data_IF_040585453316
#
_entry.id   IF_040585453316
#
_cell.length_a   1.000
_cell.length_b   1.000
_cell.length_c   1.000
_cell.angle_alpha   90.00
_cell.angle_beta   90.00
_cell.angle_gamma   90.00
#
_symmetry.space_group_name_H-M   'P 1'
#
loop_
_entity.id
_entity.type
_entity.pdbx_description
1 polymer ?
#
# COMPACT_ATOMS: atom_id res chain seq x y z
N UNK A 1 -23.88 8.15 6.91
CA UNK A 1 -23.00 8.99 7.84
C UNK A 1 -21.93 8.84 6.93
N UNK A 2 -21.49 10.08 6.97
CA UNK A 2 -19.92 10.34 6.78
C UNK A 2 -18.82 9.79 6.96
N UNK A 3 -17.74 9.29 6.85
CA UNK A 3 -16.73 8.33 7.26
C UNK A 3 -15.54 8.93 6.57
N UNK A 4 -14.27 9.23 7.52
CA UNK A 4 -13.21 9.57 7.40
C UNK A 4 -12.21 9.23 8.42
N UNK A 5 -10.68 9.22 7.41
CA UNK A 5 -9.60 8.73 7.95
C UNK A 5 -9.20 9.38 9.40
N UNK A 6 -8.91 8.89 10.47
CA UNK A 6 -8.44 10.03 11.70
C UNK A 6 -7.45 9.98 11.99
N UNK A 7 -6.77 9.13 11.39
CA UNK A 7 -4.95 8.83 12.05
C UNK A 7 -4.71 7.65 10.42
N UNK A 8 -3.38 8.18 10.31
CA UNK A 8 -2.62 7.42 9.45
C UNK A 8 -0.91 6.79 9.71
N UNK A 9 -0.43 5.86 9.37
CA UNK A 9 0.70 5.91 9.45
C UNK A 9 1.26 4.51 8.46
N UNK A 10 2.47 4.46 8.37
CA UNK A 10 3.53 3.74 7.42
C UNK A 10 4.52 3.23 8.02
N UNK A 11 5.25 2.41 7.51
CA UNK A 11 6.62 2.07 7.47
C UNK A 11 7.24 1.32 6.43
N UNK A 12 8.36 1.33 6.43
CA UNK A 12 9.36 1.13 5.42
C UNK A 12 10.53 0.70 6.06
N UNK A 13 11.13 -0.40 5.59
CA UNK A 13 12.27 -1.08 6.24
C UNK A 13 13.46 -0.05 6.01
N UNK A 14 14.63 -0.34 6.74
CA UNK A 14 16.09 0.31 6.58
C UNK A 14 16.76 0.04 5.12
N UNK A 15 16.77 -1.12 5.11
CA UNK A 15 17.54 -1.81 4.29
C UNK A 15 17.16 -1.53 2.68
N UNK A 16 18.26 -1.52 1.96
CA UNK A 16 18.01 -0.76 0.92
C UNK A 16 18.71 -2.08 -0.22
N UNK A 17 18.34 -2.46 -1.38
CA UNK A 17 18.75 -3.16 -2.58
C UNK A 17 19.13 -2.40 -3.66
N UNK A 18 20.22 -2.08 -4.33
CA UNK A 18 20.16 -1.08 -5.77
C UNK A 18 19.95 -1.93 -6.98
N UNK A 19 19.26 -1.62 -7.92
CA UNK A 19 19.05 -2.44 -9.53
C UNK A 19 20.16 -2.77 -9.71
N UNK A 20 21.32 -2.05 -9.90
CA UNK A 20 22.82 -2.31 -10.03
C UNK A 20 23.23 -3.99 -9.68
N UNK A 21 22.74 -3.95 -8.28
CA UNK A 21 23.10 -4.85 -7.42
C UNK A 21 22.73 -6.38 -7.61
N UNK A 22 21.71 -6.33 -7.98
CA UNK A 22 20.42 -7.60 -8.83
C UNK A 22 21.03 -7.57 -9.97
N UNK A 23 21.38 -6.80 -10.96
CA UNK A 23 21.64 -6.96 -12.28
C UNK A 23 23.10 -7.10 -12.61
N UNK A 24 23.73 -6.86 -11.90
CA UNK A 24 25.15 -7.63 -11.71
C UNK A 24 25.36 -8.98 -11.31
N UNK A 25 24.41 -9.70 -10.56
CA UNK A 25 24.39 -11.45 -10.35
C UNK A 25 23.93 -11.47 -11.69
N UNK A 26 23.50 -11.22 -12.66
CA UNK A 26 22.03 -11.68 -13.61
C UNK A 26 22.64 -11.32 -15.18
N UNK A 27 24.10 -10.53 -14.84
CA UNK A 27 24.62 -10.20 -16.15
C UNK A 27 23.54 -9.45 -16.90
N UNK A 28 22.68 -8.57 -16.42
CA UNK A 28 21.64 -7.51 -17.41
C UNK A 28 22.27 -6.31 -17.21
N UNK A 29 22.13 -5.42 -18.01
CA UNK A 29 22.09 -3.49 -18.00
C UNK A 29 21.37 -3.24 -16.92
N UNK A 30 21.63 -2.44 -16.25
CA UNK A 30 21.19 -1.89 -15.01
C UNK A 30 20.33 -0.62 -15.43
N UNK A 31 20.77 0.26 -16.37
CA UNK A 31 20.23 1.28 -17.17
C UNK A 31 18.62 0.83 -17.62
N UNK A 32 19.20 -0.11 -18.60
CA UNK A 32 18.28 -0.98 -19.62
C UNK A 32 17.18 -1.45 -18.33
N UNK A 33 17.34 -2.02 -17.31
CA UNK A 33 16.23 -2.50 -16.16
C UNK A 33 15.57 -1.38 -15.59
N UNK A 34 16.70 -0.10 -15.06
CA UNK A 34 15.96 1.16 -14.13
C UNK A 34 14.76 2.21 -15.54
N UNK A 35 15.34 2.07 -16.90
CA UNK A 35 14.42 2.62 -17.63
C UNK A 35 13.19 1.68 -18.53
N UNK A 36 13.10 0.25 -17.69
CA UNK A 36 12.28 -0.71 -17.71
C UNK A 36 11.07 -1.07 -16.71
N UNK A 37 11.79 -0.52 -15.73
CA UNK A 37 10.94 -0.50 -14.42
C UNK A 37 10.92 0.68 -13.81
N UNK A 38 11.64 1.96 -14.07
CA UNK A 38 11.04 2.67 -13.19
C UNK A 38 11.68 2.81 -11.83
N UNK A 39 12.53 1.84 -11.68
CA UNK A 39 13.07 1.86 -9.71
C UNK A 39 14.12 1.58 -9.85
N UNK A 40 14.77 2.49 -9.03
CA UNK A 40 16.54 2.93 -8.89
C UNK A 40 17.02 2.05 -7.34
N UNK A 41 15.98 1.70 -6.55
CA UNK A 41 16.38 0.56 -5.41
C UNK A 41 15.03 0.27 -4.65
N UNK A 42 14.84 -0.54 -4.36
CA UNK A 42 14.10 -1.44 -3.70
C UNK A 42 14.04 -1.61 -2.11
N UNK A 43 13.20 -1.40 -1.40
CA UNK A 43 13.10 -1.91 0.34
C UNK A 43 13.18 -3.28 0.71
N UNK A 44 13.64 -3.71 0.92
CA UNK A 44 14.00 -5.22 2.10
C UNK A 44 13.92 -4.96 3.22
N UNK A 45 13.15 -6.25 3.69
CA UNK A 45 12.74 -6.45 5.23
C UNK A 45 14.12 -6.71 5.91
N UNK A 46 14.75 -6.17 7.00
CA UNK A 46 15.78 -7.07 8.04
C UNK A 46 15.02 -8.11 8.28
N UNK A 47 16.52 -8.86 9.31
CA UNK A 47 16.14 -10.54 9.83
C UNK A 47 15.18 -10.65 10.31
N UNK A 48 14.43 -9.64 10.96
CA UNK A 48 13.31 -9.51 12.04
C UNK A 48 12.35 -8.99 11.80
N UNK A 49 12.24 -8.92 10.61
CA UNK A 49 11.18 -8.04 9.70
C UNK A 49 10.39 -9.03 9.23
N UNK A 50 8.90 -8.93 9.25
CA UNK A 50 8.15 -9.41 8.29
C UNK A 50 6.43 -8.83 8.50
N UNK A 51 5.86 -9.46 6.83
CA UNK A 51 4.39 -8.46 7.38
C UNK A 51 3.85 -8.09 8.76
N UNK A 52 3.91 -8.72 10.00
CA UNK A 52 3.84 -8.90 11.28
C UNK A 52 4.15 -7.32 11.56
N UNK A 53 5.51 -7.70 11.73
CA UNK A 53 6.10 -6.59 12.65
C UNK A 53 5.91 -5.09 11.56
N UNK A 54 5.61 -4.92 10.27
CA UNK A 54 5.38 -4.21 9.46
C UNK A 54 4.20 -3.41 9.74
N UNK A 55 3.54 -4.24 9.96
CA UNK A 55 2.01 -3.99 10.40
C UNK A 55 1.84 -2.83 11.68
N UNK A 56 2.30 -4.02 12.85
CA UNK A 56 2.63 -3.38 14.13
C UNK A 56 3.15 -1.70 13.50
N UNK A 57 3.80 -1.33 13.07
CA UNK A 57 5.05 -0.38 13.38
C UNK A 57 4.17 0.81 12.36
N UNK A 58 3.94 0.33 11.52
CA UNK A 58 2.43 1.23 10.28
C UNK A 58 1.03 1.69 11.35
N UNK A 59 0.99 0.44 12.09
CA UNK A 59 -0.55 0.99 12.89
C UNK A 59 -0.26 2.22 14.23
N UNK A 60 0.79 1.39 14.41
CA UNK A 60 1.39 2.71 16.25
C UNK A 60 1.47 4.00 15.73
N UNK A 61 1.99 4.14 14.25
CA UNK A 61 2.33 5.62 13.97
C UNK A 61 0.73 5.93 13.22
N UNK A 62 -0.41 5.22 12.83
CA UNK A 62 -1.95 5.62 12.72
C UNK A 62 -2.30 5.99 14.02
N UNK A 63 -1.73 5.36 15.33
CA UNK A 63 -2.57 5.33 16.61
C UNK A 63 -2.29 7.10 16.88
N UNK A 64 -1.04 6.86 16.93
CA UNK A 64 -0.44 8.29 17.93
C UNK A 64 -0.73 9.52 16.74
N UNK A 65 -0.68 9.35 15.51
CA UNK A 65 -1.55 10.55 14.69
C UNK A 65 -3.36 10.50 14.79
N UNK A 66 -3.85 10.00 15.06
CA UNK A 66 -5.16 9.54 15.51
C UNK A 66 -5.16 9.94 17.10
N UNK A 67 -4.19 10.00 18.36
CA UNK A 67 -4.37 10.31 19.64
C UNK A 67 -5.36 9.38 20.04
N UNK A 68 -5.21 8.21 19.73
CA UNK A 68 -6.79 6.90 20.32
C UNK A 68 -5.59 5.93 20.99
N UNK A 69 -6.10 5.73 22.01
CA UNK A 69 -5.92 4.24 22.63
C UNK A 69 -6.40 3.08 21.41
N UNK A 70 -5.24 2.36 21.79
CA UNK A 70 -5.44 0.56 21.30
C UNK A 70 -6.92 0.23 21.01
N UNK A 71 -7.16 0.11 23.29
CA UNK A 71 -8.44 -0.35 23.06
C UNK A 71 -9.77 -0.16 22.40
N UNK A 72 -9.27 1.85 21.99
CA UNK A 72 -10.93 2.06 21.46
C UNK A 72 -11.45 1.65 19.74
N UNK A 73 -9.55 0.60 19.56
CA UNK A 73 -10.14 -0.20 18.05
C UNK A 73 -11.44 -0.88 18.18
N UNK A 74 -12.61 -1.38 17.56
CA UNK A 74 -13.30 -2.19 17.30
C UNK A 74 -13.03 -3.21 16.24
N UNK A 75 -12.36 -2.74 15.24
CA UNK A 75 -12.06 -3.71 14.06
C UNK A 75 -10.91 -3.55 13.65
N UNK A 76 -9.99 -4.87 13.34
CA UNK A 76 -8.68 -4.77 12.51
C UNK A 76 -8.15 -5.62 11.65
N UNK A 77 -8.42 -4.91 10.45
CA UNK A 77 -8.06 -5.86 9.15
C UNK A 77 -6.78 -5.95 8.29
N UNK A 78 -6.03 -6.64 8.24
CA UNK A 78 -4.59 -7.00 7.73
C UNK A 78 -5.00 -7.32 5.68
N UNK A 79 -4.48 -6.59 5.15
CA UNK A 79 -4.44 -7.33 3.64
C UNK A 79 -2.84 -7.34 3.14
N UNK A 80 -2.45 -8.71 2.73
CA UNK A 80 -0.96 -9.00 2.32
C UNK A 80 -1.24 -10.50 1.31
N UNK A 81 -0.50 -10.44 0.89
CA UNK A 81 0.05 -11.68 0.18
C UNK A 81 0.56 -12.15 0.40
N UNK A 82 1.58 -12.09 1.97
CA UNK A 82 2.96 -12.82 2.51
C UNK A 82 2.57 -12.96 4.10
N UNK A 83 1.86 -13.11 4.36
CA UNK A 83 1.09 -13.28 5.54
C UNK A 83 1.94 -14.24 6.01
N UNK A 84 3.02 -14.54 7.46
CA UNK A 84 3.50 -15.38 7.91
C UNK A 84 3.54 -17.42 8.63
N UNK A 85 1.74 -17.07 8.40
CA UNK A 85 1.24 -18.08 8.69
C UNK A 85 -0.01 -18.32 7.49
N UNK A 86 -0.05 -19.60 7.49
CA UNK A 86 -1.29 -20.04 6.48
C UNK A 86 -2.65 -20.29 6.73
N UNK A 87 -2.50 -20.08 8.20
CA UNK A 87 -3.78 -20.40 9.09
C UNK A 87 -3.91 -19.43 10.37
N UNK A 88 -2.87 -19.29 10.84
CA UNK A 88 -2.74 -18.25 11.89
C UNK A 88 -3.13 -16.40 11.69
N UNK A 89 -4.19 -16.17 12.29
CA UNK A 89 -4.41 -14.23 11.51
C UNK A 89 -3.01 -13.88 11.85
N UNK A 90 -2.63 -12.64 10.87
CA UNK A 90 -1.79 -11.78 11.33
C UNK A 90 -2.14 -10.50 11.95
N UNK A 91 -3.77 -10.11 11.63
CA UNK A 91 -4.44 -9.33 12.03
C UNK A 91 -4.53 -9.68 13.60
N UNK A 92 -4.97 -10.94 14.52
CA UNK A 92 -4.64 -10.68 15.95
C UNK A 92 -3.15 -10.80 16.64
N UNK A 93 -2.22 -11.11 15.56
CA UNK A 93 -0.81 -10.79 16.55
C UNK A 93 -0.80 -9.11 16.21
N UNK A 94 -1.11 -8.88 15.52
CA UNK A 94 -1.13 -7.31 15.49
C UNK A 94 -1.91 -6.34 16.34
N UNK A 95 -3.16 -7.08 16.80
CA UNK A 95 -3.66 -6.45 17.85
C UNK A 95 -3.32 -7.03 19.02
N UNK A 96 -2.65 -8.00 19.55
CA UNK A 96 -2.32 -8.21 20.53
C UNK A 96 -1.05 -7.13 21.12
N UNK A 97 0.18 -7.24 19.89
CA UNK A 97 1.24 -6.29 19.90
C UNK A 97 0.79 -4.94 20.39
N UNK A 98 -0.30 -4.40 19.82
CA UNK A 98 -0.86 -2.90 19.88
C UNK A 98 -1.44 -2.72 21.40
N UNK A 99 -1.57 -3.99 21.90
CA UNK A 99 -2.59 -3.96 23.07
C UNK A 99 -3.96 -3.77 23.09
N UNK A 100 -4.81 -3.61 21.92
CA UNK A 100 -6.25 -4.03 21.26
C UNK A 100 -7.19 -4.69 21.97
N UNK A 101 -6.12 -6.18 22.20
CA UNK A 101 -7.21 -7.05 22.78
C UNK A 101 -8.00 -6.91 23.87
N UNK A 102 -8.95 -7.85 24.43
CA UNK A 102 -9.68 -8.72 23.74
C UNK A 102 -10.59 -8.35 22.81
N UNK A 103 -11.38 -7.23 23.07
CA UNK A 103 -12.77 -6.48 22.36
C UNK A 103 -13.03 -5.75 21.13
N UNK A 104 -12.38 -6.48 20.18
CA UNK A 104 -12.58 -6.57 18.87
C UNK A 104 -12.32 -7.79 17.99
N UNK A 105 -12.76 -7.35 16.65
CA UNK A 105 -13.05 -8.34 15.33
C UNK A 105 -11.93 -7.95 14.87
N UNK A 106 -11.22 -9.70 14.42
CA UNK A 106 -9.50 -9.09 13.33
C UNK A 106 -9.96 -10.25 12.20
N UNK A 107 -9.58 -10.05 11.35
CA UNK A 107 -9.46 -11.01 10.44
C UNK A 107 -8.22 -10.22 8.85
N UNK A 108 -7.56 -11.75 8.46
CA UNK A 108 -6.62 -11.24 7.22
C UNK A 108 -7.37 -11.00 5.63
N UNK A 109 -6.91 -10.47 4.94
CA UNK A 109 -7.44 -10.18 3.76
C UNK A 109 -6.74 -10.81 2.72
N UNK A 110 -7.06 -11.36 1.71
CA UNK A 110 -5.95 -12.09 0.39
C UNK A 110 -7.19 -11.44 -0.69
N UNK A 111 -6.54 -10.22 -1.11
CA UNK A 111 -6.69 -9.89 -2.67
C UNK A 111 -5.37 -9.76 -3.30
N UNK A 112 -4.62 -9.79 -3.44
CA UNK A 112 -3.15 -9.18 -4.14
C UNK A 112 -2.92 -8.37 -3.18
N UNK A 113 -2.27 -6.99 -4.42
CA UNK A 113 -1.76 -6.13 -4.07
C UNK A 113 -3.10 -5.01 -3.58
N UNK A 114 -4.42 -5.29 -3.80
CA UNK A 114 -5.37 -4.52 -3.27
C UNK A 114 -6.01 -4.83 -2.08
N UNK A 115 -5.59 -5.63 -1.05
CA UNK A 115 -6.09 -6.53 -0.16
C UNK A 115 -6.32 -5.12 0.76
N UNK A 116 -5.51 -4.52 1.15
CA UNK A 116 -5.53 -3.70 2.07
C UNK A 116 -6.35 -2.48 2.03
N UNK A 117 -6.35 -1.75 0.52
CA UNK A 117 -7.67 -1.17 0.04
C UNK A 117 -9.41 -1.88 0.43
N UNK A 118 -9.46 -3.50 0.45
CA UNK A 118 -10.49 -3.50 0.59
C UNK A 118 -10.80 -3.52 2.14
N UNK A 119 -9.99 -4.18 2.74
CA UNK A 119 -9.68 -3.44 4.61
C UNK A 119 -10.29 -1.98 4.62
N UNK A 120 -10.01 -1.32 3.85
CA UNK A 120 -10.34 0.18 3.88
C UNK A 120 -12.26 0.00 4.22
N UNK A 121 -12.42 -0.24 2.77
CA UNK A 121 -14.04 -0.54 2.64
C UNK A 121 -14.67 -1.05 3.67
N UNK A 122 -14.34 -2.26 4.09
CA UNK A 122 -14.81 -3.25 5.12
C UNK A 122 -14.75 -2.37 6.42
N UNK A 123 -13.95 -1.56 6.82
CA UNK A 123 -13.74 -0.78 7.73
C UNK A 123 -15.01 0.75 7.72
N UNK A 124 -14.98 1.28 6.66
CA UNK A 124 -16.03 2.38 5.66
C UNK A 124 -17.24 1.51 6.25
N UNK A 125 -18.01 0.33 5.89
CA UNK A 125 -18.71 -0.17 6.06
C UNK A 125 -19.53 0.03 7.50
N UNK A 126 -18.23 -0.74 8.12
CA UNK A 126 -18.35 -1.34 10.08
C UNK A 126 -18.95 0.03 10.76
N UNK A 127 -18.39 0.80 10.72
CA UNK A 127 -17.80 2.07 10.98
C UNK A 127 -19.81 2.76 10.74
N UNK A 128 -20.08 2.99 9.40
CA UNK A 128 -21.26 3.60 8.51
C UNK A 128 -22.46 2.92 9.28
N UNK A 129 -22.12 1.06 9.55
CA UNK A 129 -23.15 0.83 10.04
C UNK A 129 -23.40 1.06 11.78
N UNK A 130 -22.75 2.09 12.16
CA UNK A 130 -22.67 1.64 14.05
C UNK A 130 -22.15 0.81 14.45
N UNK A 131 -21.40 -0.06 14.05
CA UNK A 131 -20.98 -1.44 14.41
C UNK A 131 -19.81 -1.45 15.18
N UNK A 132 -19.10 -0.78 15.11
CA UNK A 132 -17.59 -0.29 15.68
C UNK A 132 -17.34 1.37 15.46
N UNK A 133 -16.60 2.09 16.29
CA UNK A 133 -16.53 3.56 16.53
C UNK A 133 -15.03 3.79 15.89
N UNK A 134 -14.03 2.81 15.62
CA UNK A 134 -12.83 3.32 15.06
C UNK A 134 -12.50 1.61 13.85
N UNK A 135 -12.11 1.38 12.94
CA UNK A 135 -11.85 0.40 12.57
C UNK A 135 -9.95 0.37 11.81
N UNK A 136 -9.45 0.00 12.14
CA UNK A 136 -8.06 -0.22 11.23
C UNK A 136 -7.95 -0.79 9.96
N UNK A 137 -7.64 -0.38 9.04
CA UNK A 137 -6.84 -1.42 8.03
C UNK A 137 -5.62 -1.14 7.24
N UNK A 138 -5.23 -2.13 7.00
CA UNK A 138 -3.58 -2.36 7.33
C UNK A 138 -3.53 -3.14 5.63
N UNK A 139 -2.48 -2.19 5.04
CA UNK A 139 -1.58 -2.67 3.93
C UNK A 139 0.08 -3.31 3.89
N UNK A 140 0.27 -4.25 4.05
CA UNK A 140 1.53 -4.53 4.12
C UNK A 140 2.05 -5.64 3.58
N UNK A 141 3.29 -5.92 2.94
CA UNK A 141 4.21 -7.32 2.24
C UNK A 141 5.59 -7.23 2.91
N UNK A 142 5.91 -8.60 2.52
CA UNK A 142 7.53 -8.38 2.49
C UNK A 142 7.75 -9.44 1.21
N UNK A 143 7.81 -8.72 0.07
CA UNK A 143 7.49 -8.95 -1.06
C UNK A 143 8.23 -10.43 -1.49
N UNK A 144 7.61 -11.14 -2.40
CA UNK A 144 8.46 -12.33 -2.68
C UNK A 144 8.76 -12.84 -4.34
N UNK A 145 9.30 -12.50 -4.93
CA UNK A 145 9.99 -12.70 -6.41
C UNK A 145 11.09 -14.32 -6.46
N UNK A 146 11.27 -14.55 -7.38
CA UNK A 146 12.15 -16.15 -7.44
C UNK A 146 13.72 -14.96 -7.69
N UNK A 147 14.51 -15.71 -7.51
CA UNK A 147 15.99 -15.26 -8.16
C UNK A 147 15.92 -14.99 -9.49
N UNK A 148 16.31 -14.22 -10.18
CA UNK A 148 16.79 -13.85 -11.92
C UNK A 148 14.86 -13.71 -12.23
N UNK A 149 13.91 -13.53 -11.66
CA UNK A 149 12.75 -13.41 -12.42
C UNK A 149 12.39 -11.58 -12.26
N UNK A 150 12.20 -11.20 -13.50
CA UNK A 150 11.94 -9.63 -13.37
C UNK A 150 10.79 -9.46 -12.96
N UNK A 151 10.43 -9.43 -11.76
CA UNK A 151 9.76 -8.96 -10.40
C UNK A 151 10.75 -8.87 -9.15
N UNK A 152 11.78 -9.67 -9.24
CA UNK A 152 13.07 -9.46 -8.28
C UNK A 152 13.29 -7.97 -8.72
N UNK A 153 13.11 -7.28 -9.26
CA UNK A 153 14.42 -5.75 -9.15
C UNK A 153 12.66 -4.76 -8.74
N UNK A 154 12.18 -4.93 -8.95
CA UNK A 154 10.90 -3.92 -7.88
C UNK A 154 10.13 -5.24 -6.63
N UNK A 155 9.98 -5.97 -6.73
CA UNK A 155 9.33 -6.25 -5.63
C UNK A 155 10.04 -5.92 -4.26
N UNK A 156 9.64 -5.36 -3.23
CA UNK A 156 10.09 -4.70 -2.20
C UNK A 156 9.18 -5.19 -0.53
N UNK A 157 9.49 -4.54 0.48
CA UNK A 157 8.94 -4.37 1.62
C UNK A 157 8.15 -3.13 2.21
N UNK A 158 7.08 -3.34 2.52
CA UNK A 158 6.84 -2.11 3.62
C UNK A 158 4.69 -2.05 3.82
N UNK A 159 4.75 -1.10 4.61
CA UNK A 159 3.06 -0.90 4.45
C UNK A 159 2.91 0.50 5.14
N UNK A 160 1.30 0.18 5.14
CA UNK A 160 0.65 1.43 5.75
C UNK A 160 -0.30 0.82 6.26
N UNK A 161 -1.43 1.77 6.95
CA UNK A 161 -2.29 1.40 8.07
C UNK A 161 -3.04 2.91 8.11
N UNK A 162 -4.05 2.66 7.92
CA UNK A 162 -5.25 3.89 8.07
C UNK A 162 -6.33 3.26 8.94
N UNK A 163 -6.61 4.65 10.24
CA UNK A 163 -7.30 3.96 10.72
C UNK A 163 -8.53 5.07 10.16
N UNK A 164 -9.86 4.48 10.29
CA UNK A 164 -11.26 4.59 9.76
C UNK A 164 -12.18 5.28 11.05
N UNK A 165 -12.84 5.77 11.33
CA UNK A 165 -13.75 6.41 12.56
C UNK A 165 -14.84 7.65 10.83
N UNK A 166 -15.87 7.66 12.05
CA UNK A 166 -17.47 8.87 11.69
C UNK A 166 -15.97 9.87 11.52
N UNK A 167 -16.21 11.07 10.27
CA UNK A 167 -16.06 12.28 9.74
C UNK A 167 -16.62 13.47 10.82
N UNK A 168 -15.46 13.44 11.57
CA UNK A 168 -15.44 14.69 12.51
C UNK A 168 -14.56 15.51 12.55
N UNK A 169 -14.62 16.30 13.06
CA UNK A 169 -13.25 17.61 13.14
C UNK A 169 -12.20 17.07 13.72
N UNK A 170 -11.38 15.27 13.68
CA UNK A 170 -10.49 15.12 14.09
C UNK A 170 -10.32 14.21 12.75
N UNK A 171 -11.00 13.89 11.99
CA UNK A 171 -10.42 14.02 10.42
C UNK A 171 -9.51 14.19 9.80
N UNK A 172 -8.56 13.53 9.28
CA UNK A 172 -7.17 14.06 8.73
C UNK A 172 -8.17 14.51 7.39
N UNK A 173 -8.79 13.35 6.74
CA UNK A 173 -9.46 13.19 5.42
C UNK A 173 -10.89 12.42 5.30
N UNK A 174 -11.93 12.91 4.81
CA UNK A 174 -13.09 12.68 4.86
C UNK A 174 -13.06 12.11 3.32
N UNK A 175 -13.77 10.15 3.57
CA UNK A 175 -13.93 9.89 2.26
C UNK A 175 -15.41 9.95 1.77
N UNK A 176 -15.23 10.69 0.57
CA UNK A 176 -16.38 11.39 -0.03
C UNK A 176 -17.48 10.20 -0.98
N UNK A 177 -16.30 9.42 -1.01
CA UNK A 177 -16.60 7.67 -2.25
C UNK A 177 -16.00 7.12 -2.57
N UNK A 178 -16.49 5.38 -2.69
CA UNK A 178 -15.66 4.89 -3.05
C UNK A 178 -16.17 4.05 -4.45
N UNK A 179 -15.03 3.25 -5.21
CA UNK A 179 -16.04 2.55 -6.82
C UNK A 179 -14.79 0.99 -7.07
N UNK A 180 -15.73 0.47 -6.82
CA UNK A 180 -14.51 -1.07 -7.34
C UNK A 180 -14.93 -1.19 -8.61
N UNK A 181 -13.94 -1.97 -9.22
CA UNK A 181 -14.30 -2.54 -10.28
C UNK A 181 -13.77 -3.75 -10.36
N UNK A 182 -14.10 -5.13 -10.57
CA UNK A 182 -13.43 -6.37 -10.48
C UNK A 182 -14.23 -7.74 -11.57
N UNK A 183 -12.85 -8.35 -12.31
CA UNK A 183 -13.16 -9.38 -13.00
C UNK A 183 -12.35 -10.66 -12.70
N UNK A 184 -12.46 -11.50 -13.34
CA UNK A 184 -11.62 -12.53 -12.84
C UNK A 184 -10.19 -12.91 -14.44
N UNK A 185 -9.15 -13.06 -13.71
CA UNK A 185 -7.56 -12.66 -14.62
C UNK A 185 -6.67 -13.34 -14.26
N UNK A 186 -6.06 -14.29 -15.22
CA UNK A 186 -5.25 -15.13 -14.84
C UNK A 186 -3.50 -14.72 -15.25
N UNK A 187 -3.95 -12.69 -14.89
CA UNK A 187 -2.08 -12.19 -14.47
C UNK A 187 -1.33 -12.42 -13.64
N UNK A 188 -1.26 -12.83 -12.32
CA UNK A 188 -0.41 -13.14 -11.36
C UNK A 188 -1.11 -13.91 -9.97
N UNK A 189 -0.42 -14.77 -9.92
CA UNK A 189 -1.07 -15.62 -8.99
C UNK A 189 0.20 -16.46 -7.62
N UNK A 190 -0.34 -17.00 -7.26
CA UNK A 190 0.51 -18.34 -5.98
C UNK A 190 -0.20 -19.04 -5.77
N UNK A 191 0.08 -20.62 -5.68
CA UNK A 191 -0.56 -21.26 -5.85
C UNK A 191 -0.19 -21.96 -4.26
N UNK A 192 -0.78 -22.76 -3.75
CA UNK A 192 -0.35 -23.21 -2.18
C UNK A 192 1.14 -24.00 -2.02
N UNK A 193 1.91 -24.23 -1.34
CA UNK A 193 3.01 -24.79 -1.59
C UNK A 193 3.99 -24.22 -2.24
N UNK A 194 3.85 -22.96 -2.56
CA UNK A 194 4.73 -22.67 -4.11
C UNK A 194 5.49 -21.51 -3.22
N UNK A 195 6.99 -21.47 -3.37
CA UNK A 195 7.35 -20.02 -2.51
C UNK A 195 6.94 -18.50 -3.34
N UNK A 196 7.22 -18.63 -4.60
CA UNK A 196 6.93 -17.77 -5.13
C UNK A 196 6.19 -17.53 -6.43
N UNK A 197 5.36 -16.39 -6.27
CA UNK A 197 4.22 -15.92 -7.51
C UNK A 197 5.13 -16.76 -9.01
N UNK A 198 3.30 -16.81 -9.95
CA UNK A 198 4.10 -16.69 -11.32
C UNK A 198 3.06 -15.36 -11.66
N UNK A 199 3.46 -15.38 -12.62
CA UNK A 199 2.62 -14.11 -13.68
C UNK A 199 2.59 -14.35 -15.19
N UNK A 200 1.53 -14.00 -15.73
CA UNK A 200 1.46 -13.95 -17.15
C UNK A 200 2.02 -13.40 -18.48
N UNK A 201 3.27 -12.36 -18.01
CA UNK A 201 4.03 -11.84 -18.51
C UNK A 201 3.39 -10.28 -19.32
N UNK A 202 2.82 -10.23 -20.34
CA UNK A 202 2.73 -9.34 -21.17
C UNK A 202 1.24 -9.12 -20.58
N UNK A 203 0.58 -9.85 -19.87
CA UNK A 203 -1.39 -9.81 -19.67
C UNK A 203 -1.14 -9.21 -18.35
N UNK A 204 -0.08 -9.03 -17.11
CA UNK A 204 -0.24 -8.41 -16.26
C UNK A 204 -0.66 -6.58 -16.68
N UNK A 205 0.02 -6.10 -17.59
CA UNK A 205 0.00 -5.14 -18.14
C UNK A 205 -1.58 -4.64 -18.67
N UNK A 206 -1.79 -4.69 -19.91
CA UNK A 206 -3.20 -4.01 -20.60
C UNK A 206 -4.18 -4.42 -19.97
N UNK A 207 -4.49 -5.53 -20.06
CA UNK A 207 -5.86 -6.90 -19.84
C UNK A 207 -5.69 -6.74 -17.96
N UNK A 208 -4.82 -6.71 -17.54
CA UNK A 208 -4.69 -6.67 -15.70
C UNK A 208 -4.80 -5.36 -15.24
N UNK A 209 -3.92 -5.06 -15.13
CA UNK A 209 -3.52 -3.56 -14.61
C UNK A 209 -3.82 -1.81 -15.16
N UNK A 210 -3.87 -2.05 -16.12
CA UNK A 210 -4.22 -0.63 -16.83
C UNK A 210 -6.13 -0.75 -17.35
N UNK A 211 -6.93 -2.06 -17.34
CA UNK A 211 -8.26 -2.07 -17.28
C UNK A 211 -9.04 -2.23 -16.10
N UNK A 212 -7.97 -2.26 -15.13
CA UNK A 212 -9.01 -2.44 -13.82
C UNK A 212 -8.98 -0.97 -13.19
N UNK A 213 -7.59 -0.67 -12.85
CA UNK A 213 -7.14 1.01 -12.89
C UNK A 213 -8.03 2.30 -13.28
N UNK A 214 -7.83 1.78 -15.14
CA UNK A 214 -8.24 3.01 -15.21
C UNK A 214 -10.21 3.29 -15.51
N UNK A 215 -10.53 1.60 -15.08
CA UNK A 215 -12.21 1.65 -15.66
C UNK A 215 -12.70 2.42 -13.85
N UNK A 216 -12.14 1.41 -12.90
CA UNK A 216 -12.36 1.95 -11.20
C UNK A 216 -12.10 3.37 -11.13
N UNK A 217 -10.95 4.09 -11.43
CA UNK A 217 -10.61 5.58 -11.45
C UNK A 217 -11.78 6.60 -12.58
N UNK A 218 -12.45 5.78 -13.53
CA UNK A 218 -13.13 6.90 -14.60
C UNK A 218 -14.22 6.37 -13.85
N UNK A 219 -15.15 5.05 -13.11
CA UNK A 219 -16.12 5.03 -12.53
C UNK A 219 -16.15 5.33 -11.37
N UNK A 220 -15.27 5.64 -10.59
CA UNK A 220 -15.65 6.55 -9.47
C UNK A 220 -15.64 8.51 -9.82
N UNK A 221 -14.91 9.23 -10.98
CA UNK A 221 -14.99 9.99 -11.43
C UNK A 221 -16.48 10.47 -11.65
N UNK A 222 -16.89 9.74 -12.53
CA UNK A 222 -18.34 9.42 -12.95
C UNK A 222 -19.25 9.83 -12.13
N UNK A 223 -19.11 8.43 -11.35
CA UNK A 223 -20.02 8.71 -9.93
C UNK A 223 -20.11 10.01 -9.18
N UNK A 224 -19.13 10.56 -9.32
CA UNK A 224 -19.19 12.05 -8.07
C UNK A 224 -19.28 13.26 -9.48
N UNK A 225 -19.22 13.01 -10.33
CA UNK A 225 -19.37 14.22 -11.77
C UNK A 225 -18.05 15.28 -11.17
N UNK A 226 -16.73 14.32 -11.43
CA UNK A 226 -15.73 14.62 -11.46
C UNK A 226 -14.90 14.47 -12.46
N UNK A 227 -13.77 15.16 -12.65
CA UNK A 227 -12.45 15.29 -14.07
C UNK A 227 -11.22 15.07 -13.22
N UNK A 228 -9.98 14.59 -13.96
CA UNK A 228 -8.93 14.81 -13.51
C UNK A 228 -8.63 15.99 -12.45
N UNK A 229 -8.75 16.98 -12.91
CA UNK A 229 -8.33 18.66 -12.58
C UNK A 229 -9.12 19.03 -11.68
N UNK A 230 -10.58 18.34 -10.96
CA UNK A 230 -10.65 18.51 -9.48
C UNK A 230 -9.90 18.24 -8.69
N UNK A 231 -8.95 16.79 -8.95
CA UNK A 231 -8.38 16.26 -7.90
C UNK A 231 -6.96 17.10 -7.93
N UNK A 232 -6.11 17.05 -6.47
CA UNK A 232 -5.31 18.14 -6.40
C UNK A 232 -3.99 16.94 -6.30
N UNK A 233 -4.39 15.97 -5.92
CA UNK A 233 -3.11 14.25 -5.47
C UNK A 233 -4.10 13.27 -6.45
N UNK A 234 -2.99 12.60 -7.15
CA UNK A 234 -3.19 10.84 -7.40
C UNK A 234 -2.13 9.93 -6.93
N UNK A 235 -2.93 9.32 -6.65
CA UNK A 235 -1.98 7.76 -6.00
C UNK A 235 -2.70 6.19 -6.64
N UNK A 236 -1.98 5.62 -7.61
CA UNK A 236 -2.32 4.21 -8.07
C UNK A 236 -1.30 3.26 -7.39
N UNK A 237 -2.00 1.96 -7.14
CA UNK A 237 -0.74 1.39 -6.87
C UNK A 237 -0.08 1.02 -8.13
N UNK A 238 1.45 0.58 -7.29
CA UNK A 238 2.72 0.90 -8.09
C UNK A 238 3.96 -0.63 -8.07
N UNK A 239 3.14 -1.58 -9.35
CA UNK A 239 3.57 -3.12 -9.33
C UNK A 239 5.52 -2.28 -10.37
N UNK A 240 5.63 -1.04 -10.68
CA UNK A 240 6.71 -0.35 -10.72
C UNK A 240 6.68 0.83 -10.92
N UNK A 241 7.78 1.56 -11.67
CA UNK A 241 7.46 3.03 -11.34
C UNK A 241 7.13 3.69 -12.66
N UNK A 242 6.60 3.09 -13.64
CA UNK A 242 6.05 3.25 -14.82
C UNK A 242 4.69 3.24 -15.09
N UNK A 243 4.19 2.08 -14.45
CA UNK A 243 2.54 1.87 -14.78
C UNK A 243 1.87 2.98 -14.24
N UNK A 244 1.85 3.39 -13.27
CA UNK A 244 1.45 4.55 -12.49
C UNK A 244 1.27 6.04 -12.95
N UNK A 245 2.59 6.09 -14.09
CA UNK A 245 2.83 7.24 -14.81
C UNK A 245 1.88 7.15 -16.23
N UNK A 246 1.94 5.77 -16.68
CA UNK A 246 1.07 5.52 -17.77
C UNK A 246 -0.18 5.58 -17.54
N UNK A 247 -0.68 5.28 -16.71
CA UNK A 247 -2.26 5.33 -16.53
C UNK A 247 -2.60 6.89 -15.90
N UNK A 248 -2.05 7.44 -15.28
CA UNK A 248 -2.23 9.37 -14.81
C UNK A 248 -2.31 9.61 -16.06
N UNK A 249 -1.16 9.56 -17.11
CA UNK A 249 -1.21 9.99 -18.58
C UNK A 249 -2.69 9.73 -19.18
N UNK A 250 -2.88 8.63 -19.28
CA UNK A 250 -3.95 7.74 -20.02
C UNK A 250 -5.18 8.55 -19.53
N UNK A 251 -5.40 8.95 -18.05
CA UNK A 251 -6.60 9.64 -17.44
C UNK A 251 -6.55 10.63 -17.58
N UNK A 252 -5.68 11.35 -18.06
CA UNK A 252 -5.31 12.99 -17.84
C UNK A 252 -4.90 13.72 -17.06
N UNK A 253 -4.06 12.72 -15.97
CA UNK A 253 -3.33 13.29 -15.02
C UNK A 253 -2.21 14.02 -15.48
N UNK A 254 -1.80 15.45 -14.53
CA UNK A 254 -0.49 16.00 -14.83
C UNK A 254 0.62 14.85 -13.44
N UNK A 255 1.43 15.11 -14.02
CA UNK A 255 2.48 14.33 -13.54
C UNK A 255 3.23 15.30 -11.98
N UNK A 256 2.81 16.12 -12.01
CA UNK A 256 2.22 16.98 -10.96
C UNK A 256 1.60 16.71 -9.37
N UNK A 257 0.53 15.88 -9.96
CA UNK A 257 -0.52 15.48 -9.14
C UNK A 257 -0.03 14.44 -8.91
N UNK A 258 0.79 13.70 -9.46
CA UNK A 258 1.29 12.31 -9.11
C UNK A 258 2.32 12.11 -8.52
N UNK A 259 3.31 12.91 -8.01
CA UNK A 259 4.30 12.82 -7.67
C UNK A 259 4.90 12.46 -6.32
N UNK A 260 3.56 13.29 -5.37
CA UNK A 260 3.53 13.01 -4.28
C UNK A 260 3.43 11.77 -3.67
N UNK A 261 2.71 10.66 -4.33
CA UNK A 261 2.11 9.30 -4.27
C UNK A 261 3.10 8.48 -4.66
N UNK A 262 4.13 8.90 -6.08
CA UNK A 262 5.21 7.79 -6.53
C UNK A 262 6.09 7.62 -5.76
N UNK A 263 6.18 6.06 -5.34
CA UNK A 263 7.55 5.84 -4.24
C UNK A 263 8.25 4.82 -5.08
N UNK A 264 7.46 4.08 -5.93
CA UNK A 264 7.99 2.98 -6.15
C UNK A 264 9.56 3.11 -6.98
N UNK A 265 10.29 3.83 -7.47
CA UNK A 265 11.26 4.20 -7.63
C UNK A 265 12.61 4.23 -6.69
N UNK A 266 12.14 4.59 -5.52
CA UNK A 266 13.45 4.30 -4.22
C UNK A 266 12.62 3.03 -2.90
N UNK A 267 11.19 2.71 -3.45
CA UNK A 267 10.65 2.11 -2.47
C UNK A 267 10.60 0.13 -3.19
N UNK A 268 10.45 0.23 -4.59
CA UNK A 268 9.79 -0.66 -4.99
C UNK A 268 8.87 -0.92 -5.09
N UNK A 269 7.76 -1.84 -5.65
CA UNK A 269 6.28 -2.70 -5.11
C UNK A 269 6.44 -2.96 -4.19
N UNK A 270 5.24 -2.45 -2.99
CA UNK A 270 5.44 -3.09 -1.47
C UNK A 270 3.77 -3.64 -1.69
N UNK A 271 3.56 -4.35 -2.99
CA UNK A 271 2.33 -4.80 -2.85
C UNK A 271 1.24 -4.52 -2.36
N UNK A 272 0.11 -4.86 -1.17
CA UNK A 272 -0.93 -4.41 -0.74
C UNK A 272 -0.54 -3.71 0.36
N UNK A 273 0.33 -3.46 0.49
CA UNK A 273 0.74 -1.64 0.99
C UNK A 273 1.73 -0.56 -0.41
N UNK A 274 1.28 -0.99 -1.03
CA UNK A 274 1.86 -0.07 -1.95
C UNK A 274 1.13 1.31 -2.57
N UNK A 275 -0.06 0.85 -2.76
CA UNK A 275 -1.34 2.35 -2.43
C UNK A 275 -1.27 3.30 -1.74
N UNK A 276 -1.50 2.54 0.01
CA UNK A 276 -1.85 3.31 1.17
C UNK A 276 -0.61 3.52 1.39
N UNK A 277 0.65 3.41 1.16
CA UNK A 277 2.15 3.81 1.55
C UNK A 277 2.07 5.29 0.69
N UNK A 278 1.69 5.39 -0.78
CA UNK A 278 1.90 6.69 -1.57
C UNK A 278 0.68 7.54 -1.35
N UNK A 279 -0.93 7.11 -0.58
CA UNK A 279 -1.59 8.03 0.04
C UNK A 279 -0.79 8.23 1.59
N UNK A 280 -0.44 7.56 1.62
CA UNK A 280 0.18 8.56 3.48
C UNK A 280 1.25 9.19 2.98
N UNK A 281 2.00 9.05 2.01
CA UNK A 281 3.07 10.44 1.59
C UNK A 281 2.31 10.92 0.97
N UNK A 282 1.01 11.21 0.31
CA UNK A 282 0.50 12.67 0.19
C UNK A 282 -0.26 13.26 1.16
N UNK A 283 -0.60 12.08 2.21
CA UNK A 283 -1.13 12.99 3.79
C UNK A 283 0.05 13.46 3.99
N UNK A 284 1.22 13.51 4.11
CA UNK A 284 2.24 13.90 4.78
C UNK A 284 2.68 15.70 3.94
N UNK A 285 1.89 15.59 3.34
CA UNK A 285 2.27 16.97 2.42
C UNK A 285 0.88 17.72 1.87
N UNK A 286 -0.44 17.04 1.89
CA UNK A 286 -0.88 17.64 1.31
C UNK A 286 -1.65 19.00 2.47
N UNK A 287 -2.88 19.74 1.70
CA UNK A 287 -2.93 20.98 2.63
C UNK A 287 -4.80 20.65 3.10
N UNK A 288 -5.45 21.23 3.27
CA UNK A 288 -6.86 21.27 3.83
C UNK A 288 -7.66 21.47 2.58
N UNK A 289 -8.37 20.93 2.11
CA UNK A 289 -9.43 21.48 1.20
C UNK A 289 -8.93 20.50 -0.31
N UNK A 290 -7.31 20.24 0.09
CA UNK A 290 -6.98 19.37 -1.34
C UNK A 290 -7.33 18.23 -1.49
N UNK A 291 -8.14 17.60 -2.57
CA UNK A 291 -8.47 16.36 -2.97
C UNK A 291 -7.07 15.13 -3.46
N UNK A 292 -7.61 13.93 -3.30
CA UNK A 292 -7.00 12.57 -3.60
C UNK A 292 -7.68 11.84 -4.01
N UNK A 293 -7.60 11.28 -5.58
CA UNK A 293 -7.74 10.51 -5.42
C UNK A 293 -5.96 8.97 -5.51
N UNK A 294 -6.91 8.30 -5.18
CA UNK A 294 -6.41 6.86 -4.43
C UNK A 294 -7.18 5.55 -5.00
N UNK A 295 -6.39 5.05 -6.12
CA UNK A 295 -6.77 3.93 -6.76
C UNK A 295 -5.65 2.25 -6.49
N UNK A 296 -6.58 2.22 -6.28
CA UNK A 296 -5.24 0.62 -5.90
C UNK A 296 -5.49 -0.36 -7.29
N UNK A 297 -5.00 -1.57 -7.24
CA UNK A 297 -5.42 -2.35 -7.98
C UNK A 297 -4.52 -4.25 -7.37
N UNK A 298 -5.71 -5.20 -7.60
CA UNK A 298 -4.31 -6.57 -6.97
C UNK A 298 -5.03 -7.36 -8.27
N UNK A 299 -3.58 -8.33 -8.40
CA UNK A 299 -4.07 -9.63 -9.84
C UNK A 299 -4.93 -10.09 -9.13
N UNK A 300 -5.79 -10.77 -9.95
CA UNK A 300 -6.81 -11.82 -9.96
C UNK A 300 -8.13 -11.37 -10.49
N UNK A 301 -8.67 -10.26 -11.39
CA UNK A 301 -8.17 -8.88 -10.84
C UNK A 301 -9.11 -8.32 -10.44
N UNK A 302 -8.62 -6.93 -9.31
CA UNK A 302 -9.64 -5.81 -9.13
C UNK A 302 -9.19 -4.54 -8.79
N UNK A 303 -9.75 -3.73 -8.88
CA UNK A 303 -9.26 -2.37 -7.99
C UNK A 303 -10.25 -1.50 -7.62
N UNK A 304 -9.83 -0.62 -6.37
CA UNK A 304 -10.51 -0.16 -5.52
C UNK A 304 -10.10 1.46 -6.15
N UNK A 305 -10.94 2.33 -5.71
CA UNK A 305 -11.54 3.92 -6.37
C UNK A 305 -11.14 4.65 -4.79
N UNK A 306 -10.96 5.65 -4.48
CA UNK A 306 -11.36 6.68 -3.26
C UNK A 306 -10.81 7.95 -3.55
N UNK A 307 -12.14 8.77 -3.47
CA UNK A 307 -11.78 10.22 -3.58
C UNK A 307 -12.05 10.43 -1.72
N UNK A 308 -11.09 11.40 -1.36
CA UNK A 308 -10.75 11.62 -0.17
C UNK A 308 -10.40 13.28 0.07
N UNK A 309 -11.40 14.29 0.76
CA UNK A 309 -10.99 15.47 0.92
C UNK A 309 -10.21 15.82 2.37
N UNK A 310 -8.77 16.18 2.16
CA UNK A 310 -7.90 16.58 3.35
C UNK A 310 -9.11 18.13 4.47
N UNK A 311 -8.69 17.74 5.20
CA UNK A 311 -9.17 18.33 6.47
C UNK A 311 -8.29 18.99 7.32
N UNK A 312 -8.89 20.39 8.23
CA UNK A 312 -7.70 20.91 8.98
C UNK A 312 -7.15 20.16 9.72
N UNK A 313 -7.49 19.28 10.62
CA UNK A 313 -7.02 17.98 11.49
C UNK A 313 -5.59 17.69 11.11
N UNK A 314 -5.37 17.72 9.71
CA UNK A 314 -3.98 16.93 9.30
C UNK A 314 -2.90 18.07 9.65
N UNK A 315 -2.84 19.20 9.49
CA UNK A 315 -1.86 20.23 9.71
C UNK A 315 -1.11 19.94 11.64
N UNK A 316 -1.81 19.71 12.22
CA UNK A 316 -1.52 19.03 13.82
C UNK A 316 -0.61 17.46 13.97
N UNK A 317 -1.88 16.65 13.44
CA UNK A 317 -1.88 15.43 13.58
C UNK A 317 -0.62 15.15 12.55
N UNK A 318 -0.10 15.30 11.65
CA UNK A 318 0.91 15.11 10.85
C UNK A 318 1.97 15.01 11.18
N UNK A 319 2.57 16.05 12.44
CA UNK A 319 3.81 15.86 12.88
C UNK A 319 3.66 14.90 14.15
N UNK A 320 2.75 14.26 14.31
CA UNK A 320 2.49 13.02 15.97
C UNK A 320 3.15 11.81 15.51
N UNK A 321 3.86 11.55 14.59
CA UNK A 321 4.37 10.04 14.29
C UNK A 321 5.48 10.30 12.96
N UNK A 322 6.13 9.70 12.70
CA UNK A 322 7.05 10.10 12.06
C UNK A 322 6.88 9.92 10.18
N UNK A 323 7.02 10.87 9.52
CA UNK A 323 6.70 11.57 7.83
C UNK A 323 7.46 9.99 7.40
N UNK A 324 6.99 9.15 6.00
CA UNK A 324 7.15 8.42 5.17
C UNK A 324 8.84 9.10 4.69
N UNK A 325 8.49 10.27 4.61
CA UNK A 325 10.37 10.73 4.17
C UNK A 325 11.39 10.65 5.28
N UNK A 326 11.09 10.02 6.64
CA UNK A 326 11.96 10.12 7.49
C UNK A 326 12.64 7.87 6.91
N UNK A 327 11.72 7.13 6.67
CA UNK A 327 12.18 6.10 6.50
C UNK A 327 12.96 6.24 5.26
N UNK A 328 12.48 6.89 4.32
CA UNK A 328 13.24 7.14 3.14
C UNK A 328 14.78 7.76 2.89
N UNK A 329 14.86 8.28 4.37
CA UNK A 329 16.23 9.01 4.34
C UNK A 329 17.48 8.16 5.28
N UNK A 330 16.43 6.82 6.21
CA UNK A 330 17.14 6.47 6.74
C UNK A 330 17.32 4.94 6.41
N UNK A 331 18.33 4.78 5.59
CA UNK A 331 18.47 3.49 4.17
C UNK A 331 19.86 3.14 4.77
N UNK A 332 20.10 1.97 4.86
CA UNK A 332 21.55 1.25 4.44
C UNK A 332 21.29 0.26 3.43
N UNK A 333 22.10 0.34 2.48
CA UNK A 333 22.46 -0.28 1.80
C UNK A 333 23.35 -1.97 1.73
N UNK A 334 22.44 -2.95 1.30
CA UNK A 334 23.22 -4.19 1.18
C UNK A 334 23.41 -4.96 -0.41
N UNK A 335 24.54 -6.05 0.05
CA UNK A 335 24.83 -6.48 -1.54
C UNK A 335 23.29 -7.77 -1.46
N UNK A 336 23.58 -8.26 -2.65
CA UNK A 336 23.19 -9.58 -3.37
C UNK A 336 22.96 -10.37 -2.58
N UNK A 337 24.05 -10.77 -1.93
CA UNK A 337 24.37 -12.24 -1.25
C UNK A 337 23.48 -11.71 0.25
N UNK A 338 23.82 -10.59 1.16
CA UNK A 338 22.79 -10.45 2.33
C UNK A 338 20.94 -9.85 1.79
N UNK A 339 20.48 -9.69 0.91
CA UNK A 339 19.45 -9.29 0.34
C UNK A 339 18.90 -10.92 0.49
N UNK A 340 19.73 -11.69 -0.17
CA UNK A 340 19.59 -13.43 -0.75
C UNK A 340 19.30 -13.96 0.78
N UNK A 341 20.10 -13.62 1.97
CA UNK A 341 20.21 -14.27 3.52
C UNK A 341 18.99 -13.58 4.23
N UNK A 342 18.61 -12.32 3.65
CA UNK A 342 17.67 -11.86 4.59
C UNK A 342 16.16 -12.30 4.06
N UNK A 343 15.94 -12.26 2.93
CA UNK A 343 14.68 -12.39 2.37
C UNK A 343 14.71 -14.28 2.11
N UNK A 344 15.60 -15.23 2.39
CA UNK A 344 15.69 -16.34 2.75
C UNK A 344 15.97 -17.24 1.44
N UNK A 345 16.19 -16.54 0.33
CA UNK A 345 16.49 -16.85 -0.71
C UNK A 345 17.42 -18.32 -1.15
N UNK A 346 18.78 -18.35 0.45
CA UNK A 346 19.84 -18.97 0.71
C UNK A 346 19.11 -19.71 1.42
N UNK A 347 19.17 -20.86 0.98
CA UNK A 347 18.74 -22.00 2.17
C UNK A 347 20.38 -22.60 2.59
N UNK A 348 19.88 -22.95 3.91
CA UNK A 348 21.70 -23.90 4.59
C UNK A 348 21.16 -25.42 4.60
#
# INVERSE_FOLDING_TARGET
MEVGVVGYGAYVPRYRIRVEEIARVWGADPEQVKRGFGVEEKAVPGPDEDTVTISVEAARNALKRAQLPPSSLGAIYVGSESHPYAVKPTATIVAEALGATPELTAADLEFACKAGTAGVQVCMGMVEAGMIKYGMAIGADTAQSSPGDPLEYAAAAGGAALLIGKADGESVAVIEATYSYTTDTPDFWRRDMRPYPRHGGRFTGKPGYFRHTLAAAQGLMRKLGLTPRDFDHVVFHQPNGRFPVEAAKELGFSLSQLKAGLLAPQVGNAYSGSTLLGLASILDRAKEGERILAVSYGSGAGSDAFSLVVKEAIERKRELAPKLSDYLQDKVYIDYATYCKFTRKLVR
#
